data_IF_855147158842
#
_entry.id   IF_855147158842
#
_cell.length_a   1.000
_cell.length_b   1.000
_cell.length_c   1.000
_cell.angle_alpha   90.00
_cell.angle_beta   90.00
_cell.angle_gamma   90.00
#
_symmetry.space_group_name_H-M   'P 1'
#
loop_
_entity.id
_entity.type
_entity.pdbx_description
1 polymer ?
#
# COMPACT_ATOMS: atom_id res chain seq x y z
N UNK A 1 27.05 10.94 28.14
CA UNK A 1 25.61 10.93 28.46
C UNK A 1 25.14 12.37 27.78
N UNK A 2 24.86 11.86 26.40
CA UNK A 2 24.32 12.70 25.44
C UNK A 2 22.84 12.76 25.94
N UNK A 3 21.64 13.74 24.79
CA UNK A 3 20.41 13.93 25.67
C UNK A 3 19.29 13.28 24.46
N UNK A 4 18.68 12.15 25.47
CA UNK A 4 17.96 11.51 24.77
C UNK A 4 16.60 12.15 24.70
N UNK A 5 16.37 13.34 24.48
CA UNK A 5 15.37 14.43 24.26
C UNK A 5 15.14 15.25 23.15
N UNK A 6 15.97 14.58 22.27
CA UNK A 6 15.85 16.01 20.91
C UNK A 6 14.84 15.19 19.77
N UNK A 7 14.40 13.78 20.13
CA UNK A 7 13.82 13.42 19.07
C UNK A 7 12.00 13.20 19.40
N UNK A 8 12.00 13.75 20.39
CA UNK A 8 10.32 13.09 20.62
C UNK A 8 10.05 14.62 20.64
N UNK A 9 10.34 15.65 20.11
CA UNK A 9 9.75 16.72 19.69
C UNK A 9 9.26 16.80 18.27
N UNK A 10 9.72 15.66 17.30
CA UNK A 10 9.85 16.15 16.44
C UNK A 10 8.24 15.33 15.55
N UNK A 11 7.69 14.81 16.55
CA UNK A 11 6.70 13.73 15.74
C UNK A 11 5.42 14.60 15.96
N UNK A 12 5.31 15.69 16.44
CA UNK A 12 3.75 16.21 16.96
C UNK A 12 3.70 17.59 16.63
N UNK A 13 4.85 18.04 15.23
CA UNK A 13 4.63 19.44 14.69
C UNK A 13 3.86 19.18 13.41
N UNK A 14 3.75 18.56 12.85
CA UNK A 14 3.69 18.18 11.30
C UNK A 14 2.21 16.90 11.18
N UNK A 15 1.65 16.82 11.86
CA UNK A 15 0.44 16.47 11.87
C UNK A 15 -0.83 17.12 10.76
N UNK A 16 -0.91 16.28 9.24
CA UNK A 16 -1.92 17.35 8.22
C UNK A 16 -2.90 17.38 9.17
N UNK A 17 -3.80 18.72 8.81
CA UNK A 17 -5.06 18.52 9.15
C UNK A 17 -5.91 17.67 8.63
N UNK A 18 -6.55 17.25 9.38
CA UNK A 18 -7.68 15.40 8.48
C UNK A 18 -8.80 16.14 8.94
N UNK A 19 -9.52 17.51 9.17
CA UNK A 19 -11.11 17.70 8.57
C UNK A 19 -10.98 17.77 7.28
N UNK A 20 -10.04 18.12 6.20
CA UNK A 20 -9.87 18.17 4.83
C UNK A 20 -10.75 16.74 4.24
N UNK A 21 -9.90 15.27 5.19
CA UNK A 21 -10.10 14.18 4.58
C UNK A 21 -11.84 14.20 5.14
N UNK A 22 -12.25 14.18 5.86
CA UNK A 22 -13.71 14.16 6.70
C UNK A 22 -14.76 14.86 5.93
N UNK A 23 -14.67 16.16 4.97
CA UNK A 23 -15.29 16.93 4.34
C UNK A 23 -14.89 16.85 3.06
N UNK A 24 -13.95 16.18 2.30
CA UNK A 24 -13.77 15.57 1.15
C UNK A 24 -14.95 15.23 0.18
N UNK A 25 -15.39 15.79 -0.71
CA UNK A 25 -16.29 15.34 -1.90
C UNK A 25 -15.81 14.34 -2.74
N UNK A 26 -16.39 12.87 -2.82
CA UNK A 26 -16.03 11.68 -3.33
C UNK A 26 -16.52 12.03 -4.79
N UNK A 27 -17.07 13.02 -5.07
CA UNK A 27 -17.77 13.27 -6.53
C UNK A 27 -16.39 14.34 -7.18
N UNK A 28 -15.92 14.94 -6.49
CA UNK A 28 -14.30 15.56 -7.08
C UNK A 28 -13.65 14.47 -7.62
N UNK A 29 -13.54 13.45 -7.20
CA UNK A 29 -12.49 12.69 -7.84
C UNK A 29 -12.83 12.16 -9.07
N UNK A 30 -11.58 12.14 -10.02
CA UNK A 30 -11.72 11.82 -11.45
C UNK A 30 -11.65 9.71 -11.09
N UNK A 31 -12.69 9.64 -12.21
CA UNK A 31 -13.22 8.46 -12.35
C UNK A 31 -11.86 7.52 -13.04
N UNK A 32 -11.16 6.45 -12.58
CA UNK A 32 -10.42 6.26 -12.61
C UNK A 32 -10.95 4.40 -12.90
N UNK A 33 -10.93 3.81 -14.19
CA UNK A 33 -10.57 2.28 -14.02
C UNK A 33 -9.46 1.96 -13.74
N UNK A 34 -9.63 0.99 -12.20
CA UNK A 34 -9.08 0.06 -11.48
C UNK A 34 -8.61 -1.34 -12.29
N UNK A 35 -7.99 -1.62 -12.99
CA UNK A 35 -7.66 -3.22 -13.45
C UNK A 35 -7.18 -3.91 -12.58
N UNK A 36 -7.59 -4.45 -12.24
CA UNK A 36 -7.84 -5.62 -10.94
C UNK A 36 -6.91 -6.41 -11.65
N UNK A 37 -5.39 -6.93 -11.29
CA UNK A 37 -4.37 -7.89 -11.76
C UNK A 37 -4.53 -8.63 -10.90
N UNK A 38 -5.61 -9.74 -10.73
CA UNK A 38 -5.28 -10.60 -10.07
C UNK A 38 -5.83 -11.80 -10.54
N UNK A 39 -5.53 -12.12 -11.79
CA UNK A 39 -5.96 -13.32 -13.10
C UNK A 39 -5.65 -14.46 -11.99
N UNK A 40 -6.18 -15.19 -11.67
CA UNK A 40 -6.33 -16.84 -11.29
C UNK A 40 -4.90 -17.12 -12.27
N UNK A 41 -4.03 -17.99 -11.71
CA UNK A 41 -2.99 -19.00 -12.52
C UNK A 41 -3.91 -19.94 -13.51
N UNK A 42 -3.05 -20.17 -14.81
CA UNK A 42 -3.95 -20.82 -15.64
C UNK A 42 -3.19 -22.19 -15.16
N UNK A 43 -4.03 -23.40 -15.84
CA UNK A 43 -4.13 -24.64 -15.74
C UNK A 43 -2.50 -25.04 -15.99
N UNK A 44 -2.07 -24.36 -17.14
CA UNK A 44 -0.71 -24.62 -17.32
C UNK A 44 0.08 -24.07 -16.42
N UNK A 45 0.38 -22.93 -15.85
CA UNK A 45 0.93 -22.57 -14.80
C UNK A 45 1.35 -23.50 -13.64
N UNK A 46 0.03 -24.16 -13.03
CA UNK A 46 -0.09 -24.38 -11.88
C UNK A 46 0.61 -25.74 -12.58
N UNK A 47 0.34 -26.60 -13.53
CA UNK A 47 1.42 -27.60 -13.91
C UNK A 47 2.36 -27.36 -14.08
N UNK A 48 3.10 -26.56 -14.31
CA UNK A 48 4.86 -26.00 -14.56
C UNK A 48 5.53 -25.80 -13.13
N UNK A 49 4.67 -25.12 -11.84
CA UNK A 49 5.05 -25.14 -11.21
C UNK A 49 4.74 -26.63 -10.13
N UNK A 50 3.85 -27.08 -10.21
CA UNK A 50 3.87 -28.50 -9.76
C UNK A 50 5.02 -29.45 -10.32
N UNK A 51 5.47 -29.45 -11.57
CA UNK A 51 6.95 -30.28 -12.57
C UNK A 51 8.31 -29.20 -11.87
N UNK A 52 8.23 -28.26 -10.87
CA UNK A 52 9.12 -27.45 -11.45
C UNK A 52 9.90 -26.09 -9.99
N UNK A 53 9.24 -26.83 -9.29
CA UNK A 53 10.18 -26.59 -8.00
C UNK A 53 11.10 -27.68 -7.45
N UNK A 54 11.55 -28.31 -8.03
CA UNK A 54 11.98 -29.60 -7.93
C UNK A 54 13.54 -29.65 -8.83
N UNK A 55 14.06 -28.44 -9.20
CA UNK A 55 15.93 -28.13 -9.58
C UNK A 55 16.05 -27.64 -8.27
N UNK A 56 17.49 -28.09 -8.01
CA UNK A 56 18.02 -28.00 -7.01
C UNK A 56 18.82 -26.65 -6.54
#
# INVERSE_FOLDING_TARGET
>A
SQPTAVWKAAIMSDKPDMTEISRFDKTKLKKTETKEKNPLPTKETIEQERKGDATP
#
